data_IF_770044825124
#
_entry.id   IF_770044825124
#
_cell.length_a   1.000
_cell.length_b   1.000
_cell.length_c   1.000
_cell.angle_alpha   90.00
_cell.angle_beta   90.00
_cell.angle_gamma   90.00
#
_symmetry.space_group_name_H-M   'P 1'
#
loop_
_entity.id
_entity.type
_entity.pdbx_description
1 polymer ?
#
# COMPACT_ATOMS: atom_id res chain seq x y z
N UNK A 1 -18.43 18.52 -32.00
CA UNK A 1 -20.06 18.87 -31.20
C UNK A 1 -19.74 19.65 -30.41
N UNK A 2 -21.25 20.22 -30.19
CA UNK A 2 -21.42 21.52 -29.10
C UNK A 2 -20.80 21.14 -27.58
N UNK A 3 -20.48 21.63 -27.05
CA UNK A 3 -20.13 21.27 -25.65
C UNK A 3 -21.36 21.27 -24.72
N UNK A 4 -21.87 20.26 -23.76
CA UNK A 4 -22.87 20.24 -23.19
C UNK A 4 -22.36 20.88 -21.76
N UNK A 5 -23.05 21.97 -21.27
CA UNK A 5 -23.09 22.61 -19.99
C UNK A 5 -22.92 21.61 -18.60
N UNK A 6 -21.89 21.67 -18.12
CA UNK A 6 -21.47 20.41 -16.54
C UNK A 6 -21.24 21.44 -15.50
N UNK A 7 -21.57 21.66 -14.14
CA UNK A 7 -20.51 22.28 -13.00
C UNK A 7 -19.88 21.38 -12.87
N UNK A 8 -18.93 21.65 -11.76
CA UNK A 8 -17.36 21.06 -11.40
C UNK A 8 -18.18 19.73 -10.34
N UNK A 9 -18.96 19.52 -9.74
CA UNK A 9 -19.70 19.15 -8.71
C UNK A 9 -20.50 17.63 -9.29
N UNK A 10 -21.52 18.35 -10.10
CA UNK A 10 -22.01 17.43 -11.27
C UNK A 10 -21.34 16.05 -12.34
N UNK A 11 -20.32 17.09 -12.57
CA UNK A 11 -19.41 16.57 -13.41
C UNK A 11 -18.42 15.45 -12.62
N UNK A 12 -17.95 15.73 -11.45
CA UNK A 12 -17.46 14.85 -10.15
C UNK A 12 -18.42 13.59 -10.23
N UNK A 13 -19.48 13.75 -9.58
CA UNK A 13 -20.64 12.67 -9.45
C UNK A 13 -20.72 11.61 -10.54
N UNK A 14 -21.33 11.83 -11.62
CA UNK A 14 -21.40 11.61 -13.10
C UNK A 14 -19.67 10.82 -13.32
N UNK A 15 -18.88 11.28 -13.23
CA UNK A 15 -17.64 10.56 -13.13
C UNK A 15 -17.48 9.13 -12.28
N UNK A 16 -17.93 9.36 -11.22
CA UNK A 16 -17.93 8.46 -10.16
C UNK A 16 -18.14 7.21 -10.57
N UNK A 17 -20.01 7.87 -11.01
CA UNK A 17 -21.22 6.63 -11.10
C UNK A 17 -20.53 5.65 -12.67
N UNK A 18 -20.02 6.59 -13.06
CA UNK A 18 -19.58 5.76 -14.47
C UNK A 18 -18.38 5.03 -14.18
N UNK A 19 -17.73 5.15 -13.03
CA UNK A 19 -16.74 4.49 -13.07
C UNK A 19 -16.30 3.29 -11.77
N UNK A 20 -17.52 3.53 -11.04
CA UNK A 20 -18.14 2.60 -9.94
C UNK A 20 -18.03 0.92 -10.28
N UNK A 21 -17.95 0.78 -11.62
CA UNK A 21 -18.33 -0.76 -12.13
C UNK A 21 -16.86 -1.15 -12.49
N UNK A 22 -15.71 -0.34 -13.32
CA UNK A 22 -14.62 -0.65 -13.13
C UNK A 22 -13.83 -0.61 -12.42
N UNK A 23 -13.69 0.30 -11.33
CA UNK A 23 -12.20 0.65 -10.30
C UNK A 23 -13.00 0.02 -8.51
N UNK A 24 -11.90 -0.08 -8.33
CA UNK A 24 -12.29 -0.99 -6.72
C UNK A 24 -13.02 0.46 -5.82
N UNK A 25 -13.26 0.27 -5.10
CA UNK A 25 -14.20 1.11 -3.75
C UNK A 25 -13.17 2.27 -3.10
N UNK A 26 -11.45 1.60 -3.31
CA UNK A 26 -10.19 2.10 -3.00
C UNK A 26 -10.06 3.22 -3.86
N UNK A 27 -10.20 3.10 -5.05
CA UNK A 27 -9.61 4.08 -6.16
C UNK A 27 -10.62 4.90 -6.27
N UNK A 28 -11.95 4.75 -6.37
CA UNK A 28 -13.27 5.60 -6.16
C UNK A 28 -13.17 6.39 -5.14
N UNK A 29 -12.61 5.99 -3.66
CA UNK A 29 -12.35 6.77 -2.63
C UNK A 29 -11.16 7.66 -2.98
N UNK A 30 -10.39 7.32 -3.88
CA UNK A 30 -8.74 8.46 -3.89
C UNK A 30 -9.56 9.22 -4.80
N UNK A 31 -10.36 8.73 -5.97
CA UNK A 31 -10.88 9.91 -7.13
C UNK A 31 -11.73 11.12 -6.56
N UNK A 32 -12.07 10.45 -6.19
CA UNK A 32 -13.30 11.15 -5.51
C UNK A 32 -12.57 12.90 -4.29
N UNK A 33 -11.17 11.97 -3.71
CA UNK A 33 -10.57 12.69 -2.68
C UNK A 33 -9.50 13.58 -3.20
N UNK A 34 -8.88 13.47 -4.51
CA UNK A 34 -8.16 14.13 -5.46
C UNK A 34 -8.57 15.39 -6.49
N UNK A 35 -10.11 14.68 -6.65
CA UNK A 35 -10.73 15.52 -7.80
C UNK A 35 -11.70 16.70 -6.68
N UNK A 36 -11.90 16.31 -5.60
CA UNK A 36 -13.09 17.09 -4.76
C UNK A 36 -11.67 18.52 -4.66
N UNK A 37 -10.40 18.32 -4.23
CA UNK A 37 -9.63 19.51 -4.11
C UNK A 37 -9.74 20.51 -5.72
N UNK A 38 -10.11 20.11 -7.29
CA UNK A 38 -10.49 20.73 -8.34
C UNK A 38 -11.98 21.08 -8.27
N UNK A 39 -12.60 20.43 -7.84
CA UNK A 39 -14.42 21.33 -7.14
C UNK A 39 -13.73 22.23 -6.65
N UNK A 40 -13.69 22.12 -5.96
CA UNK A 40 -13.47 23.12 -4.72
C UNK A 40 -12.69 24.32 -5.43
N UNK A 41 -11.24 24.72 -5.61
CA UNK A 41 -10.95 25.04 -6.68
C UNK A 41 -11.49 25.67 -7.53
N UNK A 42 -12.13 25.15 -8.83
CA UNK A 42 -13.32 25.72 -9.50
C UNK A 42 -14.64 26.79 -8.82
N UNK A 43 -14.83 26.13 -7.43
CA UNK A 43 -15.62 27.30 -6.55
C UNK A 43 -14.42 28.65 -6.18
N UNK A 44 -13.64 28.46 -5.74
CA UNK A 44 -13.05 29.46 -5.41
C UNK A 44 -12.65 30.34 -6.72
N UNK A 45 -12.54 29.62 -7.51
CA UNK A 45 -12.18 30.79 -9.07
C UNK A 45 -13.36 31.30 -9.61
N UNK A 46 -15.02 30.87 -9.47
CA UNK A 46 -16.30 31.01 -9.79
C UNK A 46 -16.25 30.94 -11.30
N UNK A 47 -15.00 28.77 -11.56
CA UNK A 47 -16.19 27.76 -12.28
C UNK A 47 -17.01 27.55 -12.28
N UNK A 48 -18.40 27.78 -12.69
CA UNK A 48 -19.13 26.98 -12.09
C UNK A 48 -19.91 26.27 -14.02
N UNK A 49 -19.02 26.46 -15.14
CA UNK A 49 -19.03 25.67 -16.32
C UNK A 49 -17.93 25.11 -16.71
N UNK A 50 -17.77 24.13 -16.80
CA UNK A 50 -16.37 23.17 -17.68
C UNK A 50 -16.00 23.17 -18.67
N UNK A 51 -17.19 23.73 -19.53
CA UNK A 51 -16.85 24.27 -21.02
C UNK A 51 -15.52 25.62 -21.04
N UNK A 52 -15.98 26.18 -19.74
CA UNK A 52 -14.73 27.54 -19.80
C UNK A 52 -13.56 27.06 -19.13
N UNK A 53 -13.39 25.82 -19.04
CA UNK A 53 -12.07 25.42 -19.02
C UNK A 53 -11.22 25.18 -19.92
N UNK A 54 -9.57 25.89 -19.65
CA UNK A 54 -8.74 26.02 -20.42
C UNK A 54 -7.39 25.17 -19.76
N UNK A 55 -6.25 24.70 -21.21
CA UNK A 55 -5.17 24.22 -20.38
C UNK A 55 -4.37 26.12 -19.29
N UNK A 56 -5.13 26.81 -19.61
CA UNK A 56 -4.37 27.75 -18.61
C UNK A 56 -4.72 27.77 -17.14
N UNK A 57 -5.97 27.40 -16.80
CA UNK A 57 -6.77 27.37 -15.46
C UNK A 57 -6.50 25.80 -14.91
N UNK A 58 -5.89 24.77 -15.83
CA UNK A 58 -5.55 23.67 -15.66
C UNK A 58 -4.18 23.61 -14.76
N UNK A 59 -3.22 24.16 -15.58
CA UNK A 59 -2.18 25.07 -15.10
C UNK A 59 -2.26 25.63 -13.59
N UNK A 60 -3.07 26.85 -13.23
CA UNK A 60 -3.40 27.42 -11.92
C UNK A 60 -3.93 26.32 -11.30
N UNK A 61 -4.59 25.67 -11.45
CA UNK A 61 -5.35 24.94 -10.39
C UNK A 61 -3.89 24.04 -10.00
N UNK A 62 -2.91 23.21 -10.81
CA UNK A 62 -1.77 22.72 -10.83
C UNK A 62 -1.15 23.27 -9.28
N UNK A 63 -0.90 24.24 -9.53
CA UNK A 63 0.10 25.70 -8.75
C UNK A 63 -0.74 25.74 -7.75
N UNK A 64 -1.90 26.05 -7.65
CA UNK A 64 -2.14 26.15 -6.60
C UNK A 64 -2.53 25.11 -5.52
N UNK A 65 -2.46 23.81 -6.04
CA UNK A 65 -2.85 22.61 -5.70
C UNK A 65 -1.64 22.15 -4.95
N UNK A 66 -0.29 23.29 -5.64
CA UNK A 66 0.97 22.34 -4.93
C UNK A 66 1.14 23.07 -3.99
N UNK A 67 0.41 24.31 -3.76
CA UNK A 67 0.95 25.22 -2.82
C UNK A 67 0.09 25.14 -1.71
N UNK A 68 -1.39 25.00 -1.90
CA UNK A 68 -1.99 24.95 -0.42
C UNK A 68 -1.93 23.54 0.08
N UNK A 69 -1.60 22.35 -0.37
CA UNK A 69 -1.32 21.01 -0.06
C UNK A 69 0.08 20.58 0.38
N UNK A 70 0.80 21.66 -0.20
CA UNK A 70 2.16 21.32 0.21
C UNK A 70 2.94 19.85 -0.38
N UNK A 71 2.51 20.21 -1.46
CA UNK A 71 2.92 18.60 -1.95
C UNK A 71 4.36 18.06 -2.80
N UNK A 72 4.67 17.09 -2.18
CA UNK A 72 5.74 16.46 -2.52
C UNK A 72 5.61 16.10 -4.36
N UNK A 73 6.43 16.34 -4.89
CA UNK A 73 6.29 15.89 -6.75
C UNK A 73 5.61 14.51 -6.99
N UNK A 74 5.91 13.43 -6.41
CA UNK A 74 5.05 12.84 -6.37
C UNK A 74 3.32 12.78 -6.15
N UNK A 75 2.98 13.19 -4.94
CA UNK A 75 1.86 13.37 -4.80
C UNK A 75 1.18 15.12 -5.50
N UNK A 76 1.96 15.28 -6.32
CA UNK A 76 1.36 16.41 -7.19
C UNK A 76 1.12 15.83 -8.69
N UNK A 77 2.15 14.61 -8.95
CA UNK A 77 1.94 13.80 -10.06
C UNK A 77 0.90 13.17 -9.85
N UNK A 78 0.55 12.45 -8.66
CA UNK A 78 -0.56 11.11 -8.60
C UNK A 78 -1.93 12.28 -8.89
N UNK A 79 -1.98 13.36 -8.07
CA UNK A 79 -3.01 14.16 -8.08
C UNK A 79 -3.68 14.58 -9.82
N UNK A 80 -2.55 15.09 -10.53
CA UNK A 80 -2.54 15.60 -11.38
C UNK A 80 -2.88 14.76 -12.78
N UNK A 81 -2.15 12.97 -12.64
CA UNK A 81 -2.72 11.83 -13.27
C UNK A 81 -4.42 11.68 -12.94
N UNK A 82 -4.87 11.56 -11.93
CA UNK A 82 -6.50 11.60 -11.37
C UNK A 82 -6.70 12.62 -12.37
N UNK A 83 -6.53 13.72 -12.14
CA UNK A 83 -7.27 15.26 -12.99
C UNK A 83 -7.32 14.74 -14.68
N UNK A 84 -6.03 14.22 -15.18
CA UNK A 84 -5.93 13.60 -16.53
C UNK A 84 -7.34 13.36 -16.90
N UNK A 85 -7.03 11.67 -16.10
CA UNK A 85 -8.18 10.87 -16.40
C UNK A 85 -9.26 11.76 -16.24
N UNK A 86 -9.92 12.46 -15.18
CA UNK A 86 -10.96 13.17 -15.13
C UNK A 86 -11.40 13.74 -16.15
N UNK A 87 -10.48 14.56 -16.96
CA UNK A 87 -11.02 16.07 -17.72
C UNK A 87 -11.17 14.88 -19.35
N UNK A 88 -9.89 13.80 -19.30
CA UNK A 88 -10.35 12.99 -20.66
C UNK A 88 -11.58 12.26 -19.84
N UNK A 89 -12.37 11.76 -19.39
CA UNK A 89 -13.55 11.50 -19.76
C UNK A 89 -14.90 12.47 -19.75
N UNK A 90 -14.28 13.90 -19.20
CA UNK A 90 -15.33 14.98 -19.94
C UNK A 90 -15.22 15.31 -21.52
N UNK A 91 -14.34 15.06 -21.48
CA UNK A 91 -13.75 14.73 -23.40
C UNK A 91 -14.76 13.63 -24.25
N UNK A 92 -15.39 12.73 -23.22
CA UNK A 92 -15.91 12.02 -23.67
C UNK A 92 -17.58 12.12 -23.66
N UNK A 93 -17.92 12.76 -22.51
CA UNK A 93 -19.24 13.22 -22.21
C UNK A 93 -19.59 14.90 -22.65
N UNK A 94 -19.00 15.34 -23.93
CA UNK A 94 -18.88 16.64 -24.24
C UNK A 94 -18.81 17.69 -23.09
N UNK A 95 -18.36 17.60 -21.83
CA UNK A 95 -18.45 18.74 -20.99
C UNK A 95 -16.91 19.56 -21.05
N UNK A 96 -16.01 19.08 -22.37
CA UNK A 96 -14.90 20.12 -22.37
C UNK A 96 -14.57 20.08 -23.65
N UNK A 97 -13.59 21.53 -24.26
CA UNK A 97 -12.96 20.97 -25.79
C UNK A 97 -12.23 19.66 -25.78
N UNK A 98 -12.38 18.77 -26.58
CA UNK A 98 -11.91 18.11 -27.27
C UNK A 98 -10.00 18.18 -27.01
N UNK A 99 -9.22 16.60 -26.48
CA UNK A 99 -7.98 16.98 -26.41
C UNK A 99 -6.87 18.06 -25.01
N UNK A 100 -8.37 18.65 -24.18
CA UNK A 100 -7.96 19.17 -23.34
C UNK A 100 -7.28 18.58 -21.75
N UNK A 101 -7.21 17.33 -21.84
CA UNK A 101 -6.54 16.14 -21.22
C UNK A 101 -4.97 16.35 -21.48
N UNK A 102 -4.95 16.59 -22.80
CA UNK A 102 -3.21 16.60 -23.13
C UNK A 102 -2.65 18.03 -22.18
N UNK A 103 -3.59 18.53 -22.19
CA UNK A 103 -2.83 20.16 -21.73
C UNK A 103 -2.30 19.76 -20.25
N UNK A 104 -3.41 18.97 -19.44
CA UNK A 104 -2.88 18.65 -17.71
C UNK A 104 -1.51 18.24 -17.89
N UNK A 105 -0.66 19.14 -17.55
CA UNK A 105 0.78 18.58 -17.08
C UNK A 105 0.73 17.91 -15.60
N UNK A 106 1.54 16.91 -15.82
CA UNK A 106 2.23 16.30 -14.31
C UNK A 106 3.26 16.01 -14.39
N UNK A 107 3.91 16.52 -13.00
CA UNK A 107 5.87 16.35 -13.04
C UNK A 107 6.03 15.01 -13.58
N UNK A 108 7.03 14.94 -14.43
CA UNK A 108 8.28 13.70 -14.55
C UNK A 108 8.93 13.71 -13.38
N UNK A 109 8.69 12.25 -12.69
CA UNK A 109 9.51 11.72 -11.53
C UNK A 109 10.81 10.29 -12.44
N UNK A 110 11.94 10.78 -12.34
CA UNK A 110 12.91 10.39 -11.92
C UNK A 110 12.59 8.85 -11.37
N UNK A 111 13.24 7.55 -11.46
CA UNK A 111 12.96 6.36 -10.56
C UNK A 111 12.65 6.81 -9.38
N UNK A 112 14.52 7.87 -8.78
CA UNK A 112 15.13 7.91 -7.72
C UNK A 112 13.80 9.02 -6.58
N UNK A 113 12.98 9.64 -7.36
CA UNK A 113 12.15 10.73 -7.12
C UNK A 113 10.65 9.78 -6.97
N UNK A 114 10.95 9.02 -7.29
CA UNK A 114 9.05 8.03 -7.34
C UNK A 114 9.78 7.21 -5.76
N UNK A 115 10.79 6.85 -5.44
CA UNK A 115 10.88 5.63 -4.69
C UNK A 115 11.21 6.45 -2.79
N UNK A 116 10.56 6.42 -2.06
CA UNK A 116 11.24 6.58 -1.11
C UNK A 116 12.11 5.82 -0.98
N UNK A 117 13.09 5.74 -0.39
CA UNK A 117 14.02 4.66 -0.14
C UNK A 117 14.03 3.86 1.40
N UNK A 118 13.05 4.17 1.72
CA UNK A 118 12.44 3.70 3.98
C UNK A 118 12.56 2.09 3.51
N UNK A 119 13.07 1.39 3.83
CA UNK A 119 12.61 -0.06 4.61
C UNK A 119 13.12 -0.50 5.70
N UNK A 120 12.66 -1.67 6.12
CA UNK A 120 13.22 -2.20 7.35
C UNK A 120 14.05 -3.04 7.14
N UNK A 121 15.37 -2.93 7.48
CA UNK A 121 16.20 -3.45 7.21
C UNK A 121 16.42 -5.16 8.11
N UNK A 122 16.90 -6.08 7.91
CA UNK A 122 17.06 -7.46 8.43
C UNK A 122 17.31 -7.49 9.42
N UNK A 123 18.10 -6.46 10.31
CA UNK A 123 18.81 -6.66 12.09
C UNK A 123 17.69 -6.03 12.64
N UNK A 124 17.13 -5.00 12.07
CA UNK A 124 15.73 -4.45 12.49
C UNK A 124 14.51 -5.25 12.45
N UNK A 125 14.33 -6.39 11.23
CA UNK A 125 13.09 -6.80 11.24
C UNK A 125 13.62 -8.17 12.50
N UNK A 126 14.84 -8.64 12.95
CA UNK A 126 14.93 -9.79 13.94
C UNK A 126 14.58 -9.25 14.90
N UNK A 127 15.32 -8.18 15.46
CA UNK A 127 15.18 -7.17 16.86
C UNK A 127 13.83 -7.46 17.23
N UNK A 128 12.72 -6.69 16.38
CA UNK A 128 10.90 -6.86 16.21
C UNK A 128 10.51 -7.86 16.31
N UNK A 129 10.90 -8.60 15.23
CA UNK A 129 10.20 -10.30 15.77
C UNK A 129 10.38 -10.96 16.63
N UNK A 130 12.06 -10.70 17.43
CA UNK A 130 12.31 -11.60 18.65
C UNK A 130 11.53 -10.78 19.94
N UNK A 131 11.25 -9.50 19.71
CA UNK A 131 11.02 -8.79 20.92
C UNK A 131 9.06 -9.36 21.11
N UNK A 132 8.60 -8.83 19.85
CA UNK A 132 7.16 -9.57 19.68
C UNK A 132 6.89 -10.85 19.97
N UNK A 133 7.71 -11.87 19.29
CA UNK A 133 7.57 -13.43 20.18
C UNK A 133 7.76 -13.55 21.93
N UNK A 134 9.05 -12.77 22.04
CA UNK A 134 9.14 -12.87 23.67
C UNK A 134 8.23 -12.11 24.66
N UNK A 135 7.40 -10.78 24.18
CA UNK A 135 6.74 -9.91 25.14
C UNK A 135 5.10 -10.01 24.56
N UNK A 136 4.94 -10.41 23.08
CA UNK A 136 3.50 -10.13 22.75
C UNK A 136 3.16 -11.35 21.86
N UNK A 137 3.52 -12.52 22.59
CA UNK A 137 3.30 -13.75 21.62
C UNK A 137 2.14 -13.90 20.90
N UNK A 138 1.96 -14.20 20.05
CA UNK A 138 0.39 -14.72 19.40
C UNK A 138 -0.75 -13.76 19.18
N UNK A 139 0.06 -12.31 20.18
CA UNK A 139 -0.99 -11.08 19.35
C UNK A 139 -1.00 -10.49 18.02
N UNK A 140 -2.39 -10.38 17.70
CA UNK A 140 -2.69 -9.55 16.63
C UNK A 140 -1.38 -8.96 16.00
N UNK A 141 -0.50 -7.83 16.50
CA UNK A 141 0.72 -7.24 15.96
C UNK A 141 1.57 -7.77 15.80
N UNK A 142 1.85 -9.06 16.78
CA UNK A 142 2.97 -10.26 16.56
C UNK A 142 2.77 -11.22 15.10
N UNK A 143 1.78 -11.53 14.68
CA UNK A 143 1.22 -12.16 13.93
C UNK A 143 0.99 -11.03 12.72
N UNK A 144 0.59 -10.14 12.47
CA UNK A 144 0.55 -9.08 11.64
C UNK A 144 1.65 -9.16 10.94
N UNK A 145 2.71 -8.73 12.06
CA UNK A 145 4.30 -8.44 11.98
C UNK A 145 4.99 -9.78 10.63
N UNK A 146 5.00 -10.80 11.40
CA UNK A 146 5.27 -12.31 10.94
C UNK A 146 4.77 -12.02 9.63
N UNK A 147 3.22 -12.17 9.25
CA UNK A 147 3.19 -12.67 8.07
C UNK A 147 3.76 -11.67 7.43
N UNK A 148 3.62 -10.47 7.29
CA UNK A 148 4.16 -9.24 6.06
C UNK A 148 5.64 -9.42 6.25
N UNK A 149 6.52 -9.87 7.02
CA UNK A 149 7.73 -9.84 6.73
C UNK A 149 8.17 -11.56 6.08
N UNK A 150 7.30 -12.51 6.63
CA UNK A 150 7.71 -13.84 6.05
C UNK A 150 7.05 -14.39 4.71
N UNK A 151 5.90 -13.69 4.17
CA UNK A 151 5.60 -14.09 3.04
C UNK A 151 5.57 -12.97 2.08
N UNK A 152 6.02 -11.65 2.65
CA UNK A 152 6.11 -10.49 1.92
C UNK A 152 4.82 -10.27 1.21
N UNK A 153 3.96 -10.64 1.64
CA UNK A 153 2.29 -9.92 1.07
C UNK A 153 2.14 -8.39 1.24
N UNK A 154 1.37 -7.84 0.59
CA UNK A 154 0.70 -6.16 0.36
C UNK A 154 -0.48 -6.52 2.32
N UNK A 155 -0.28 -5.61 2.63
CA UNK A 155 -1.28 -5.30 3.84
C UNK A 155 -2.55 -5.64 3.37
N UNK A 156 -2.96 -5.66 2.32
CA UNK A 156 -4.77 -6.05 1.50
C UNK A 156 -4.81 -7.21 1.39
N UNK A 157 -3.51 -7.99 1.06
CA UNK A 157 -3.70 -9.56 1.35
C UNK A 157 -3.62 -10.12 2.35
N UNK A 158 -2.90 -9.59 3.50
CA UNK A 158 -2.80 -10.20 4.39
C UNK A 158 -4.21 -10.05 5.35
N UNK A 159 -4.81 -8.42 5.02
CA UNK A 159 -6.13 -8.85 5.48
C UNK A 159 -7.18 -9.18 5.13
N UNK A 160 -7.13 -10.04 3.63
CA UNK A 160 -8.14 -10.30 3.07
C UNK A 160 -8.35 -11.64 3.39
N UNK A 161 -7.34 -12.39 4.46
CA UNK A 161 -7.12 -13.81 4.88
C UNK A 161 -8.63 -14.23 5.87
N UNK A 162 -9.06 -15.19 5.49
CA UNK A 162 -9.90 -15.77 6.19
C UNK A 162 -9.17 -17.17 7.08
N UNK A 163 -10.01 -17.76 7.94
CA UNK A 163 -9.50 -19.43 8.62
C UNK A 163 -9.32 -20.43 7.21
N UNK A 164 -10.37 -20.01 6.78
CA UNK A 164 -10.61 -21.06 5.91
C UNK A 164 -9.64 -20.94 4.25
N UNK A 165 -8.31 -19.85 4.84
CA UNK A 165 -7.49 -19.87 4.00
C UNK A 165 -6.48 -20.63 4.40
N UNK A 166 -6.34 -20.71 5.75
CA UNK A 166 -5.06 -21.28 6.30
C UNK A 166 -4.95 -23.27 6.40
N UNK A 167 -3.76 -23.25 5.98
CA UNK A 167 -3.93 -24.97 5.62
C UNK A 167 -2.67 -25.50 6.15
N UNK A 168 -2.86 -25.61 7.76
CA UNK A 168 -1.75 -25.73 9.00
C UNK A 168 -1.10 -26.84 8.37
N UNK A 169 -1.71 -28.34 8.02
CA UNK A 169 -0.96 -29.67 7.81
C UNK A 169 -0.36 -29.92 6.52
N UNK A 170 -0.46 -28.90 5.07
CA UNK A 170 0.06 -28.38 4.10
C UNK A 170 0.83 -27.63 3.92
N UNK A 171 1.25 -26.39 5.18
CA UNK A 171 1.87 -25.62 5.53
C UNK A 171 1.67 -24.24 4.69
N UNK A 172 0.29 -23.76 4.29
CA UNK A 172 0.32 -22.55 2.91
C UNK A 172 -0.83 -21.86 3.24
N UNK A 173 -0.73 -20.14 3.05
CA UNK A 173 -2.00 -20.07 2.77
C UNK A 173 -2.47 -19.45 1.42
N UNK A 174 -3.94 -19.72 0.97
CA UNK A 174 -4.49 -19.15 0.19
C UNK A 174 -4.97 -17.64 -0.10
N UNK A 175 -3.89 -16.95 -0.39
CA UNK A 175 -4.60 -15.24 -0.94
C UNK A 175 -5.09 -15.34 -2.05
N UNK A 176 -6.81 -15.46 -1.86
CA UNK A 176 -8.02 -15.10 -2.91
C UNK A 176 -8.82 -13.31 -3.36
N UNK A 177 -9.28 -13.13 -4.10
CA UNK A 177 -9.40 -12.42 -4.59
C UNK A 177 -10.85 -12.03 -4.17
N UNK A 178 -11.58 -11.48 -3.15
CA UNK A 178 -12.93 -11.03 -3.09
C UNK A 178 -13.87 -9.50 -3.41
N UNK A 179 -13.73 -9.30 -4.19
CA UNK A 179 -14.37 -8.19 -4.25
C UNK A 179 -15.60 -7.81 -4.12
N UNK A 180 -16.70 -8.34 -3.92
CA UNK A 180 -17.48 -8.25 -3.67
C UNK A 180 -18.16 -8.33 -1.99
N UNK A 181 -17.01 -8.88 -1.54
CA UNK A 181 -17.21 -9.10 0.01
C UNK A 181 -15.95 -7.86 1.30
N UNK A 182 -15.79 -7.56 0.25
CA UNK A 182 -14.95 -5.70 0.89
C UNK A 182 -13.36 -6.23 0.68
N UNK A 183 -13.08 -7.65 0.22
CA UNK A 183 -11.38 -8.28 0.17
C UNK A 183 -11.04 -8.02 -0.96
N UNK A 184 -11.53 -7.25 -2.14
CA UNK A 184 -10.21 -6.62 -2.93
C UNK A 184 -8.90 -7.02 -2.94
N UNK A 185 -8.07 -7.33 -3.64
CA UNK A 185 -6.51 -7.82 -3.25
C UNK A 185 -6.07 -6.96 -4.40
N UNK A 186 -4.65 -6.70 -4.72
CA UNK A 186 -3.99 -6.16 -5.73
C UNK A 186 -3.78 -7.17 -7.01
N UNK A 187 -3.60 -6.55 -8.30
CA UNK A 187 -3.86 -7.28 -9.29
C UNK A 187 -4.65 -8.42 -9.61
N UNK A 188 -6.33 -8.04 -8.80
CA UNK A 188 -7.42 -9.01 -8.92
C UNK A 188 -6.97 -10.40 -8.45
N UNK A 189 -7.91 -11.27 -9.63
CA UNK A 189 -7.32 -12.45 -9.55
C UNK A 189 -6.38 -13.31 -10.05
N UNK A 190 -5.18 -12.33 -11.04
CA UNK A 190 -3.69 -12.44 -11.16
C UNK A 190 -2.83 -12.05 -9.93
N UNK A 191 -3.82 -11.97 -8.58
CA UNK A 191 -3.02 -11.62 -7.59
C UNK A 191 -3.02 -12.94 -6.35
N UNK A 192 -3.80 -13.60 -6.85
CA UNK A 192 -4.48 -14.90 -6.51
C UNK A 192 -2.94 -16.00 -6.46
N UNK A 193 -2.64 -16.22 -5.12
CA UNK A 193 -1.56 -17.59 -5.14
C UNK A 193 -2.13 -18.11 -3.78
N UNK A 194 -0.74 -19.41 -4.12
CA UNK A 194 -0.76 -20.36 -2.66
C UNK A 194 0.50 -19.63 -2.10
N UNK A 195 0.79 -19.74 -0.69
CA UNK A 195 1.93 -18.82 -0.27
C UNK A 195 2.58 -20.11 0.89
N UNK A 196 3.50 -21.09 0.67
CA UNK A 196 4.16 -21.59 1.44
C UNK A 196 4.10 -20.97 2.99
N UNK A 197 4.58 -21.40 4.39
CA UNK A 197 4.47 -21.35 5.31
C UNK A 197 5.87 -22.13 6.04
N UNK A 198 6.30 -21.28 7.47
CA UNK A 198 7.70 -22.61 7.82
C UNK A 198 6.74 -23.07 8.81
N UNK A 199 7.68 -23.87 9.52
CA UNK A 199 7.07 -24.34 10.51
C UNK A 199 6.59 -23.38 12.11
N UNK A 200 7.52 -22.88 12.01
CA UNK A 200 7.28 -21.44 13.00
C UNK A 200 6.28 -20.65 13.00
N UNK A 201 5.96 -20.14 11.76
CA UNK A 201 5.02 -19.10 11.33
C UNK A 201 3.64 -19.82 11.41
N UNK A 202 3.60 -21.49 11.56
CA UNK A 202 2.42 -22.31 11.36
C UNK A 202 2.05 -22.28 12.78
N UNK A 203 3.04 -22.71 13.45
CA UNK A 203 2.89 -22.73 15.14
C UNK A 203 2.00 -21.23 15.67
N UNK A 204 2.98 -20.16 15.28
CA UNK A 204 2.19 -19.04 15.67
C UNK A 204 0.79 -18.72 15.16
N UNK A 205 0.49 -18.93 13.66
CA UNK A 205 -0.93 -19.19 13.53
C UNK A 205 -1.69 -19.65 14.25
N UNK A 206 -1.40 -21.38 14.80
CA UNK A 206 -1.74 -22.04 15.47
C UNK A 206 -2.61 -21.44 16.97
N UNK A 207 -1.31 -20.95 17.47
CA UNK A 207 -1.58 -20.47 18.88
C UNK A 207 -2.69 -19.25 19.07
N UNK A 208 -2.67 -18.47 17.83
CA UNK A 208 -3.02 -17.06 17.62
C UNK A 208 -4.49 -17.50 17.66
N UNK A 209 -4.99 -18.76 16.34
CA UNK A 209 -6.27 -19.29 15.99
C UNK A 209 -6.88 -20.13 17.64
N UNK A 210 -5.91 -20.61 18.29
CA UNK A 210 -6.25 -21.26 19.17
C UNK A 210 -6.86 -20.63 20.65
N UNK A 211 -5.82 -19.61 21.03
CA UNK A 211 -5.90 -18.99 22.30
C UNK A 211 -6.13 -17.34 22.53
N UNK A 212 -6.29 -16.31 21.05
CA UNK A 212 -5.99 -15.24 20.81
C UNK A 212 -6.81 -14.58 20.44
N UNK A 213 -7.04 -15.30 19.15
CA UNK A 213 -8.30 -14.88 18.11
C UNK A 213 -9.51 -14.71 18.38
N UNK A 214 -10.17 -13.37 18.44
CA UNK A 214 -11.44 -13.67 18.74
C UNK A 214 -12.42 -14.25 17.97
N UNK A 215 -12.88 -14.89 18.78
CA UNK A 215 -14.43 -15.78 17.97
C UNK A 215 -15.48 -15.00 17.16
N UNK A 216 -15.10 -14.26 16.16
CA UNK A 216 -16.05 -13.08 15.52
C UNK A 216 -16.16 -13.83 14.00
N UNK A 217 -17.29 -12.80 13.32
CA UNK A 217 -17.35 -13.12 11.86
C UNK A 217 -16.95 -11.30 11.83
N UNK A 218 -17.01 -10.91 10.39
CA UNK A 218 -16.54 -9.89 9.43
C UNK A 218 -18.70 -9.57 8.80
N UNK A 219 -18.51 -8.30 8.76
CA UNK A 219 -20.04 -7.89 8.05
C UNK A 219 -20.64 -8.98 6.98
N UNK A 220 -19.98 -9.59 6.65
CA UNK A 220 -20.14 -10.61 5.44
C UNK A 220 -20.37 -12.47 5.70
N UNK A 221 -20.54 -12.16 7.31
CA UNK A 221 -20.32 -13.55 7.87
C UNK A 221 -18.94 -14.38 8.23
N UNK A 222 -18.22 -14.25 7.15
CA UNK A 222 -16.58 -14.68 7.13
C UNK A 222 -15.99 -14.84 8.46
N UNK A 223 -15.31 -15.58 8.53
CA UNK A 223 -14.51 -15.77 9.79
C UNK A 223 -12.73 -15.41 9.49
N UNK A 224 -12.59 -13.52 9.62
CA UNK A 224 -11.26 -13.32 9.16
C UNK A 224 -9.81 -13.58 9.93
N UNK A 225 -8.61 -14.01 9.48
CA UNK A 225 -7.75 -14.67 10.04
C UNK A 225 -7.40 -13.78 10.99
N UNK A 226 -6.84 -12.50 10.59
CA UNK A 226 -6.47 -11.08 11.28
C UNK A 226 -7.57 -10.75 11.92
N UNK A 227 -8.41 -11.01 13.17
CA UNK A 227 -9.55 -10.61 13.96
C UNK A 227 -8.87 -9.66 15.12
N UNK A 228 -10.10 -8.75 14.83
CA UNK A 228 -10.40 -7.65 16.07
C UNK A 228 -11.72 -8.25 17.13
N UNK A 229 -11.99 -7.31 18.08
CA UNK A 229 -13.02 -7.67 18.91
C UNK A 229 -14.48 -7.51 18.23
N UNK A 230 -14.20 -6.20 16.86
CA UNK A 230 -14.93 -5.90 16.41
C UNK A 230 -15.16 -6.42 14.86
N UNK A 231 -14.97 -7.54 14.68
CA UNK A 231 -14.63 -8.33 13.51
C UNK A 231 -13.32 -8.04 12.83
N UNK A 232 -13.60 -8.33 11.18
CA UNK A 232 -11.64 -8.03 10.74
C UNK A 232 -11.21 -7.01 10.97
N UNK A 233 -9.98 -7.22 11.20
CA UNK A 233 -8.71 -5.82 11.52
C UNK A 233 -8.76 -5.24 10.49
N UNK A 234 -8.73 -3.73 10.48
CA UNK A 234 -9.42 -2.57 9.87
C UNK A 234 -7.42 -2.70 9.32
N UNK A 235 -7.64 -2.45 7.72
CA UNK A 235 -6.23 -2.21 7.34
C UNK A 235 -5.61 -1.19 7.91
N UNK A 236 -6.31 -0.07 8.50
CA UNK A 236 -5.57 1.14 9.20
C UNK A 236 -4.89 0.38 10.63
N UNK A 237 -5.53 -0.41 11.21
CA UNK A 237 -5.36 -1.07 12.91
C UNK A 237 -3.92 -1.84 12.49
N UNK A 238 -4.12 -2.66 11.31
CA UNK A 238 -2.93 -3.42 10.89
C UNK A 238 -1.86 -2.64 10.60
N UNK A 239 -1.49 -1.39 9.80
CA UNK A 239 -0.99 -0.11 9.83
C UNK A 239 -0.06 -0.28 10.65
N UNK A 240 -1.02 0.61 11.91
CA UNK A 240 -0.66 0.89 13.15
C UNK A 240 0.33 0.57 13.73
N UNK A 241 0.19 -1.52 13.87
CA UNK A 241 1.30 -2.22 14.31
C UNK A 241 2.42 -2.20 14.11
N UNK A 242 2.11 -2.29 12.68
CA UNK A 242 3.24 -1.78 11.64
C UNK A 242 4.33 -0.90 12.34
N UNK A 243 3.96 0.50 12.07
CA UNK A 243 4.40 1.56 13.18
C UNK A 243 5.23 1.67 14.46
N UNK A 244 4.21 0.80 15.00
CA UNK A 244 4.79 1.06 16.72
C UNK A 244 5.59 -0.57 16.69
N UNK A 245 5.65 -1.64 16.14
CA UNK A 245 6.37 -2.04 16.46
C UNK A 245 7.64 -2.02 15.99
N UNK A 246 8.07 -1.54 14.74
CA UNK A 246 9.20 -1.22 14.10
C UNK A 246 9.60 0.08 14.89
N UNK A 247 9.15 0.84 15.70
CA UNK A 247 9.86 1.81 16.43
C UNK A 247 10.84 1.46 17.28
N UNK A 248 12.18 1.92 17.27
CA UNK A 248 13.67 1.57 18.24
C UNK A 248 13.37 1.14 19.18
N UNK A 249 12.58 2.44 19.93
CA UNK A 249 11.81 2.16 21.75
C UNK A 249 11.20 1.22 21.95
N UNK A 250 10.79 0.76 21.00
CA UNK A 250 10.19 -0.82 21.54
C UNK A 250 10.37 -2.01 21.27
N UNK A 251 11.24 -2.36 20.69
CA UNK A 251 12.20 -3.72 20.84
C UNK A 251 13.59 -3.17 21.39
N UNK A 252 13.57 -2.02 22.70
CA UNK A 252 14.84 -1.90 23.34
C UNK A 252 16.30 -1.17 23.14
N UNK A 253 15.71 -0.99 21.58
CA UNK A 253 17.01 0.09 20.82
C UNK A 253 17.12 1.71 21.27
N UNK A 254 18.12 2.50 21.34
CA UNK A 254 18.23 3.87 21.58
C UNK A 254 17.69 4.62 20.47
N UNK A 255 17.00 5.10 20.78
CA UNK A 255 16.46 6.34 20.21
C UNK A 255 17.72 7.16 19.05
N UNK A 256 18.04 7.22 17.39
CA UNK A 256 18.66 7.65 16.29
C UNK A 256 18.19 8.67 16.30
N UNK A 257 17.25 9.58 17.33
CA UNK A 257 16.85 10.88 17.08
C UNK A 257 17.35 11.86 18.22
N UNK A 258 17.72 11.34 19.38
CA UNK A 258 18.53 11.46 20.76
C UNK A 258 17.03 12.15 21.57
N UNK A 259 15.66 11.60 21.40
CA UNK A 259 14.42 11.42 22.00
C UNK A 259 14.46 10.74 22.79
N UNK A 260 13.82 11.65 24.30
CA UNK A 260 13.55 10.38 25.60
C UNK A 260 12.33 9.48 25.18
N UNK A 261 12.16 8.43 24.76
CA UNK A 261 10.80 7.75 25.12
C UNK A 261 9.73 8.56 25.94
N UNK A 262 10.12 8.66 27.35
CA UNK A 262 9.17 8.79 27.95
C UNK A 262 8.29 10.54 27.11
N UNK A 263 9.14 11.49 26.87
CA UNK A 263 8.58 12.54 26.75
C UNK A 263 7.99 12.76 24.67
N UNK A 264 8.02 11.44 24.46
CA UNK A 264 8.32 11.36 22.91
C UNK A 264 6.78 11.14 22.75
N UNK A 265 6.31 12.22 21.92
CA UNK A 265 4.74 12.20 21.10
C UNK A 265 4.36 10.74 20.30
N UNK A 266 5.34 10.54 19.55
CA UNK A 266 5.67 9.13 18.99
C UNK A 266 5.54 8.01 19.61
N UNK A 267 5.44 7.71 20.88
CA UNK A 267 5.37 6.95 21.78
C UNK A 267 3.85 6.56 22.06
N UNK A 268 2.38 7.15 21.69
CA UNK A 268 1.09 7.38 21.57
C UNK A 268 0.73 6.41 20.39
N UNK A 269 -0.14 5.59 20.81
CA UNK A 269 -0.38 4.48 19.66
C UNK A 269 -0.95 4.98 19.32
N UNK A 270 -1.44 6.07 18.61
CA UNK A 270 -2.13 6.73 17.13
C UNK A 270 -1.25 7.75 16.33
N UNK A 271 0.08 8.04 17.29
CA UNK A 271 1.02 9.05 16.85
C UNK A 271 2.24 8.18 16.13
N UNK A 272 2.58 7.01 16.30
CA UNK A 272 3.53 6.12 15.93
C UNK A 272 3.78 6.14 15.34
N UNK A 273 3.68 6.22 13.77
CA UNK A 273 3.70 7.27 12.13
C UNK A 273 4.49 8.10 12.16
N UNK A 274 4.35 9.65 13.81
CA UNK A 274 5.44 10.43 13.53
C UNK A 274 7.16 10.14 14.09
N UNK A 275 7.05 9.13 14.66
CA UNK A 275 8.53 8.40 14.62
C UNK A 275 9.19 8.35 13.25
N UNK A 276 10.40 9.08 12.84
CA UNK A 276 10.98 8.90 11.80
C UNK A 276 11.73 7.69 11.27
N UNK A 277 11.71 6.96 12.53
CA UNK A 277 12.51 5.37 12.20
C UNK A 277 11.19 3.98 12.01
N UNK A 278 10.23 4.71 12.56
CA UNK A 278 8.60 3.61 12.22
C UNK A 278 8.86 3.64 11.13
N UNK A 279 7.89 2.40 10.85
CA UNK A 279 8.04 2.28 8.99
C UNK A 279 6.82 2.31 8.63
N UNK A 280 6.06 1.67 7.52
CA UNK A 280 4.63 1.34 6.73
C UNK A 280 4.49 -0.21 6.75
N UNK A 281 3.75 -0.83 6.48
CA UNK A 281 3.77 -2.12 5.61
C UNK A 281 4.58 -2.25 4.15
N UNK A 282 4.48 -1.27 3.44
CA UNK A 282 5.54 -1.06 1.98
C UNK A 282 6.83 -1.31 2.54
N UNK A 283 7.11 -0.35 3.34
CA UNK A 283 8.89 -0.39 3.78
C UNK A 283 8.93 -2.13 4.63
N UNK A 284 8.54 -2.71 5.17
CA UNK A 284 8.80 -3.71 5.78
C UNK A 284 8.78 -4.99 4.42
N UNK A 285 7.53 -4.94 3.64
CA UNK A 285 7.39 -6.00 2.70
C UNK A 285 8.72 -5.33 1.55
N UNK A 286 9.25 -4.09 1.49
CA UNK A 286 10.27 -4.06 1.06
C UNK A 286 11.81 -4.37 1.69
N UNK A 287 11.72 -4.81 2.80
CA UNK A 287 13.12 -4.73 3.86
C UNK A 287 13.48 -6.46 3.30
N UNK A 288 11.82 -7.10 3.50
CA UNK A 288 11.68 -8.46 3.45
C UNK A 288 12.72 -9.27 1.84
N UNK A 289 11.60 -8.09 1.23
CA UNK A 289 12.03 -9.04 -0.48
C UNK A 289 13.49 -8.77 -0.80
N UNK A 290 13.87 -7.06 -0.38
CA UNK A 290 15.74 -7.11 0.06
C UNK A 290 16.47 -8.12 0.21
N UNK A 291 16.00 -8.32 1.52
CA UNK A 291 16.44 -9.38 2.57
C UNK A 291 16.31 -10.54 1.84
N UNK A 292 15.20 -11.42 1.28
CA UNK A 292 15.42 -12.41 0.61
C UNK A 292 16.19 -12.67 -0.88
N UNK A 293 16.33 -11.29 -1.55
CA UNK A 293 17.36 -11.01 -2.84
C UNK A 293 18.95 -11.46 -2.13
N UNK A 294 18.91 -10.94 -1.36
CA UNK A 294 20.11 -10.58 -0.68
C UNK A 294 20.68 -11.95 -0.06
N UNK A 295 20.16 -13.16 0.22
CA UNK A 295 20.12 -14.04 0.64
C UNK A 295 20.12 -14.89 -0.40
N UNK A 296 20.40 -14.60 -1.98
CA UNK A 296 20.30 -15.39 -2.99
C UNK A 296 19.10 -16.40 -2.88
N UNK A 297 17.86 -16.11 -3.13
CA UNK A 297 16.63 -16.41 -2.71
C UNK A 297 16.32 -16.27 -4.49
N UNK A 298 16.29 -17.29 -5.75
CA UNK A 298 15.92 -16.44 -6.84
C UNK A 298 14.71 -15.93 -7.36
N UNK A 299 14.60 -14.98 -8.15
CA UNK A 299 14.00 -14.01 -8.46
C UNK A 299 12.57 -14.03 -8.87
N UNK A 300 12.49 -15.30 -9.52
CA UNK A 300 11.34 -15.83 -10.07
C UNK A 300 10.26 -16.56 -8.34
N UNK A 301 11.13 -16.80 -7.78
CA UNK A 301 10.42 -17.21 -6.31
C UNK A 301 9.90 -16.41 -5.74
N UNK A 302 10.69 -15.35 -5.75
CA UNK A 302 10.38 -14.34 -4.70
C UNK A 302 9.34 -13.20 -5.31
N UNK A 303 9.39 -13.20 -6.78
CA UNK A 303 7.94 -12.52 -7.68
C UNK A 303 6.73 -13.19 -7.62
N UNK A 304 7.20 -14.43 -7.64
CA UNK A 304 5.74 -15.29 -7.41
C UNK A 304 4.99 -14.79 -6.42
N UNK A 305 6.06 -15.64 -5.00
CA UNK A 305 5.64 -15.45 -3.61
C UNK A 305 5.18 -14.13 -3.25
N UNK A 306 6.14 -12.56 -3.76
CA UNK A 306 5.11 -11.36 -3.19
C UNK A 306 4.51 -10.90 -4.00
N UNK A 307 4.23 -11.41 -5.28
CA UNK A 307 3.01 -10.84 -6.29
C UNK A 307 3.59 -9.34 -7.13
N UNK A 308 4.65 -9.84 -7.47
CA UNK A 308 5.33 -8.29 -8.34
C UNK A 308 6.10 -8.48 -9.48
N UNK A 309 6.34 -7.96 -10.34
CA UNK A 309 6.63 -8.33 -11.51
C UNK A 309 8.22 -8.08 -11.70
N UNK A 310 9.39 -9.05 -12.06
CA UNK A 310 10.86 -8.97 -12.38
C UNK A 310 10.96 -7.39 -12.55
N UNK A 311 10.65 -6.65 -13.74
CA UNK A 311 10.63 -5.53 -14.08
C UNK A 311 11.13 -4.24 -12.83
N UNK A 312 9.41 -4.63 -11.64
CA UNK A 312 9.56 -3.65 -10.67
C UNK A 312 10.25 -4.07 -9.48
N UNK A 313 10.90 -5.54 -9.48
CA UNK A 313 11.54 -6.08 -8.40
C UNK A 313 13.01 -5.15 -8.98
N UNK A 314 13.37 -5.38 -9.82
CA UNK A 314 14.83 -4.27 -10.72
C UNK A 314 14.46 -3.00 -9.99
N UNK A 315 13.59 -2.45 -10.32
CA UNK A 315 13.57 -0.77 -9.94
C UNK A 315 13.48 -0.65 -8.69
N UNK A 316 13.20 -1.52 -8.01
CA UNK A 316 12.26 -0.98 -6.87
C UNK A 316 12.90 -1.63 -5.24
N UNK A 317 13.25 -2.99 -5.93
CA UNK A 317 13.73 -3.73 -4.57
C UNK A 317 15.45 -4.46 -4.81
N UNK A 318 15.50 -5.08 -5.80
CA UNK A 318 17.33 -5.13 -5.91
C UNK A 318 17.61 -4.23 -5.60
N UNK A 319 18.57 -4.14 -4.52
CA UNK A 319 19.89 -3.11 -4.62
C UNK A 319 21.24 -4.03 -4.87
N UNK A 320 21.47 -5.29 -5.43
CA UNK A 320 22.31 -5.59 -5.65
C UNK A 320 23.14 -4.89 -6.78
N UNK A 321 24.50 -5.20 -6.54
CA UNK A 321 26.07 -4.88 -7.48
C UNK A 321 25.47 -5.38 -8.95
N UNK A 322 25.83 -5.02 -10.16
CA UNK A 322 26.42 -5.87 -11.38
C UNK A 322 26.98 -7.14 -10.53
N UNK A 323 28.22 -6.92 -9.85
CA UNK A 323 29.30 -7.82 -9.51
C UNK A 323 28.16 -8.61 -8.45
N UNK A 324 27.60 -8.89 -7.37
CA UNK A 324 26.37 -9.65 -6.83
C UNK A 324 25.48 -10.18 -7.59
N UNK A 325 25.50 -9.85 -8.58
CA UNK A 325 24.26 -10.39 -9.48
C UNK A 325 24.79 -11.45 -10.31
N UNK A 326 26.08 -11.02 -10.50
CA UNK A 326 27.07 -11.93 -11.32
C UNK A 326 27.48 -12.86 -10.85
N UNK A 327 28.11 -12.67 -9.65
CA UNK A 327 28.44 -13.90 -8.41
C UNK A 327 27.36 -15.00 -8.35
N UNK A 328 26.18 -14.50 -7.68
CA UNK A 328 24.94 -15.39 -7.86
C UNK A 328 24.20 -16.15 -8.93
N UNK A 329 24.56 -15.59 -10.35
CA UNK A 329 25.05 -16.08 -11.28
C UNK A 329 25.44 -17.82 -11.97
N UNK A 330 27.13 -17.50 -11.32
CA UNK A 330 27.82 -17.93 -11.14
C UNK A 330 27.78 -19.50 -10.62
N UNK A 331 27.13 -18.97 -9.09
CA UNK A 331 26.70 -20.31 -8.32
C UNK A 331 25.42 -21.22 -8.60
N UNK A 332 24.87 -20.46 -9.79
CA UNK A 332 23.60 -21.31 -10.39
C UNK A 332 24.07 -22.37 -12.14
N UNK A 333 25.39 -21.87 -12.75
CA UNK A 333 26.59 -21.76 -13.55
C UNK A 333 27.54 -22.88 -13.22
N UNK A 334 27.97 -23.23 -11.94
CA UNK A 334 29.16 -23.68 -11.36
C UNK A 334 28.26 -25.61 -11.96
N UNK A 335 27.15 -25.55 -12.15
CA UNK A 335 26.47 -27.16 -12.32
C UNK A 335 25.99 -27.33 -13.25
N UNK A 336 26.81 -26.52 -14.75
CA UNK A 336 26.58 -26.78 -16.05
C UNK A 336 27.36 -28.12 -16.64
#
# INVERSE_FOLDING_TARGET
MSLEPIDPETALELYIADRENELTEATIYSHRSRLGHFVRWCDEQGIGNLNDLTGRQLHRYRLWRRDEGDLSLASEKTQMDTLRVFVRWLEQVDGVEQDLSTKVRSPSLTPEQNTRDVMLDSDQATNVLAHLEKYQYATLGHVTIALLWHTMMRVGAAHALDLGDYHPDEQYLDVRHRPDQGTAIKNKEDGERLVALSDQLCELLNDWIADKRPDVTDNQGRKPLLASRQGRAHRTTLRGYCYRATRPCEYGAECPHDRDPKDCEATDRDAASSCPSSVSPHAIRRGSITHSLNNEIPENAVSDRANVSKVVLEQHYDRRTKREKMEQRRDYLDNL
#
